data_IF_225099752468
#
_entry.id   IF_225099752468
#
_cell.length_a   1.000
_cell.length_b   1.000
_cell.length_c   1.000
_cell.angle_alpha   90.00
_cell.angle_beta   90.00
_cell.angle_gamma   90.00
#
_symmetry.space_group_name_H-M   'P 1'
#
loop_
_entity.id
_entity.type
_entity.pdbx_description
1 polymer ?
#
# COMPACT_ATOMS: atom_id res chain seq x y z
N UNK A 1 -12.03 -3.30 13.46
CA UNK A 1 -11.30 -2.94 12.67
C UNK A 1 -9.95 -2.33 12.60
N UNK A 2 -9.65 -1.87 13.75
CA UNK A 2 -8.30 -1.48 14.48
C UNK A 2 -6.86 -2.60 13.85
N UNK A 3 -7.22 -3.92 14.50
CA UNK A 3 -6.40 -4.80 14.40
C UNK A 3 -6.20 -5.61 12.91
N UNK A 4 -6.75 -5.37 11.90
CA UNK A 4 -6.21 -5.74 10.89
C UNK A 4 -6.09 -4.49 9.93
N UNK A 5 -6.22 -3.14 10.41
CA UNK A 5 -5.11 -2.32 9.60
C UNK A 5 -3.80 -2.18 9.94
N UNK A 6 -3.82 -2.28 11.73
CA UNK A 6 -2.74 -2.47 12.44
C UNK A 6 -1.58 -3.52 11.80
N UNK A 7 -2.37 -4.94 12.05
CA UNK A 7 -1.47 -6.01 11.30
C UNK A 7 -0.98 -5.61 9.78
N UNK A 8 -2.21 -5.14 9.01
CA UNK A 8 -1.47 -4.72 7.64
C UNK A 8 -0.34 -4.01 7.64
N UNK A 9 -0.49 -2.86 8.36
CA UNK A 9 0.79 -1.74 8.13
C UNK A 9 2.22 -1.69 9.44
N UNK A 10 1.85 -2.97 9.94
CA UNK A 10 2.89 -3.52 10.69
C UNK A 10 3.96 -4.18 10.34
N UNK A 11 3.52 -5.24 9.07
CA UNK A 11 3.57 -5.99 8.04
C UNK A 11 3.52 -5.36 6.49
N UNK A 12 3.86 -4.38 6.26
CA UNK A 12 3.28 -4.29 4.47
C UNK A 12 4.74 -4.30 4.18
N UNK A 13 5.80 -4.45 4.57
CA UNK A 13 7.36 -4.84 3.99
C UNK A 13 7.33 -6.41 3.60
N UNK A 14 6.36 -7.29 4.37
CA UNK A 14 6.33 -8.71 4.34
C UNK A 14 5.76 -9.10 2.94
N UNK A 15 6.50 -10.00 1.83
CA UNK A 15 5.89 -10.40 1.03
C UNK A 15 4.89 -10.75 1.05
N UNK A 16 5.09 -11.80 1.97
CA UNK A 16 4.00 -13.11 2.83
C UNK A 16 2.67 -12.49 3.36
N UNK A 17 2.91 -10.97 3.03
CA UNK A 17 1.28 -10.53 3.57
C UNK A 17 0.21 -10.85 2.53
N UNK A 18 -0.25 -11.83 2.78
CA UNK A 18 -1.32 -12.68 1.92
C UNK A 18 -2.45 -12.88 2.88
N UNK A 19 -3.59 -13.42 2.18
CA UNK A 19 -5.50 -13.66 2.34
C UNK A 19 -4.99 -15.30 3.93
N UNK A 20 -4.18 -15.69 3.69
CA UNK A 20 -3.50 -16.80 4.64
C UNK A 20 -2.42 -16.04 5.70
N UNK A 21 -1.75 -15.51 5.90
CA UNK A 21 -1.06 -14.81 6.75
C UNK A 21 -2.29 -14.04 8.04
N UNK A 22 -3.20 -13.34 7.25
CA UNK A 22 -4.29 -12.44 7.53
C UNK A 22 -5.52 -13.23 8.69
N UNK A 23 -5.84 -14.46 7.70
CA UNK A 23 -6.40 -15.85 8.19
C UNK A 23 -5.88 -16.28 9.47
N UNK A 24 -4.56 -16.62 9.90
CA UNK A 24 -3.76 -16.87 10.85
C UNK A 24 -3.79 -16.19 11.82
N UNK A 25 -3.08 -14.81 11.53
CA UNK A 25 -2.85 -13.62 12.62
C UNK A 25 -4.05 -13.36 13.19
N UNK A 26 -4.98 -13.18 12.30
CA UNK A 26 -6.49 -13.02 13.08
C UNK A 26 -7.27 -13.96 13.67
N UNK A 27 -7.35 -15.26 13.50
CA UNK A 27 -8.06 -16.38 14.00
C UNK A 27 -9.57 -16.17 13.20
N UNK A 28 -9.28 -16.13 11.88
CA UNK A 28 -10.31 -15.57 11.16
C UNK A 28 -10.45 -16.54 9.73
N UNK A 29 -11.47 -17.40 9.51
CA UNK A 29 -11.55 -18.19 8.20
C UNK A 29 -11.42 -17.40 7.28
N UNK A 30 -10.98 -17.44 6.20
CA UNK A 30 -10.84 -16.93 4.23
C UNK A 30 -12.19 -16.20 3.98
N UNK A 31 -13.34 -16.98 4.00
CA UNK A 31 -14.96 -16.94 4.08
C UNK A 31 -15.26 -15.03 5.23
N UNK A 32 -14.73 -15.60 5.91
CA UNK A 32 -14.87 -14.39 7.29
C UNK A 32 -13.67 -12.93 6.91
N UNK A 33 -12.65 -13.19 5.98
CA UNK A 33 -11.98 -11.84 6.09
C UNK A 33 -12.28 -11.36 4.74
N UNK A 34 -12.92 -12.15 4.27
CA UNK A 34 -13.47 -11.60 2.80
C UNK A 34 -14.77 -11.15 3.09
N UNK A 35 -15.64 -11.68 3.47
CA UNK A 35 -17.30 -10.69 4.12
C UNK A 35 -16.51 -9.49 4.86
N UNK A 36 -15.63 -9.30 5.92
CA UNK A 36 -15.21 -8.26 6.57
C UNK A 36 -14.26 -7.22 5.48
N UNK A 37 -13.40 -7.62 4.78
CA UNK A 37 -13.04 -7.04 3.63
C UNK A 37 -14.01 -6.20 2.73
N UNK A 38 -14.57 -6.93 2.32
CA UNK A 38 -15.67 -6.21 0.97
C UNK A 38 -16.66 -5.57 1.58
N UNK A 39 -17.19 -6.04 3.33
CA UNK A 39 -18.40 -4.73 3.59
C UNK A 39 -17.51 -3.67 4.14
N UNK A 40 -16.15 -3.32 3.92
CA UNK A 40 -16.08 -1.84 4.50
C UNK A 40 -15.48 -1.23 3.30
N UNK A 41 -14.58 -2.34 1.93
CA UNK A 41 -14.26 -1.50 1.30
C UNK A 41 -14.71 -1.70 -0.39
N UNK A 42 -15.22 -2.70 -0.49
CA UNK A 42 -15.78 -3.05 -1.41
C UNK A 42 -14.94 -3.78 -2.04
N UNK A 43 -13.68 -3.89 -2.33
CA UNK A 43 -12.58 -4.38 -3.02
C UNK A 43 -12.63 -6.18 -2.56
N UNK A 44 -11.93 -6.78 -3.16
CA UNK A 44 -11.31 -8.11 -2.53
C UNK A 44 -9.58 -7.69 -1.90
N UNK A 45 -9.66 -9.00 -1.01
CA UNK A 45 -9.01 -8.69 0.10
C UNK A 45 -7.25 -8.46 -0.71
N UNK A 46 -6.80 -9.44 -1.43
CA UNK A 46 -5.21 -8.73 -2.27
C UNK A 46 -5.34 -7.77 -2.86
N UNK A 47 -6.58 -6.69 -3.15
CA UNK A 47 -6.91 -5.67 -3.37
C UNK A 47 -6.22 -4.56 -2.59
N UNK A 48 -7.45 -4.60 -1.46
CA UNK A 48 -7.26 -4.20 -0.14
C UNK A 48 -5.71 -4.12 0.15
N UNK A 49 -4.95 -4.78 0.20
CA UNK A 49 -3.47 -5.11 0.88
C UNK A 49 -2.87 -4.09 -0.19
N UNK A 50 -2.81 -4.22 -1.70
CA UNK A 50 -2.61 -3.20 -2.48
C UNK A 50 -2.68 -2.03 -1.98
N UNK A 51 -3.80 -1.31 -2.07
CA UNK A 51 -4.23 -0.30 -1.50
C UNK A 51 -3.40 0.65 -0.49
N UNK A 52 -3.74 -0.50 0.60
CA UNK A 52 -2.90 -0.59 1.58
C UNK A 52 -1.42 0.27 1.16
N UNK A 53 -0.49 -0.92 0.66
CA UNK A 53 0.86 -0.51 0.32
C UNK A 53 1.08 0.56 -0.21
N UNK A 54 -0.13 0.67 -1.54
CA UNK A 54 0.32 2.34 -1.92
C UNK A 54 -0.15 3.51 -1.39
N UNK A 55 -1.07 3.55 -0.32
CA UNK A 55 -1.04 4.82 1.01
C UNK A 55 -0.02 5.05 1.60
N UNK A 56 0.53 3.87 2.13
CA UNK A 56 2.12 4.18 2.86
C UNK A 56 3.05 4.56 1.50
N UNK A 57 2.73 3.97 0.39
CA UNK A 57 3.89 4.52 -0.31
C UNK A 57 3.78 6.23 -0.59
N UNK A 58 2.83 6.23 -0.69
CA UNK A 58 2.12 8.17 -1.05
C UNK A 58 2.59 8.49 0.19
N UNK A 59 2.33 8.29 1.47
CA UNK A 59 2.70 8.77 2.88
C UNK A 59 4.35 9.29 2.75
N UNK A 60 5.37 7.98 2.45
CA UNK A 60 6.85 7.84 2.58
C UNK A 60 7.22 9.02 1.53
N UNK A 61 6.23 9.40 0.19
CA UNK A 61 7.09 9.93 -0.70
C UNK A 61 6.77 11.20 -0.19
N UNK A 62 5.69 11.62 0.17
CA UNK A 62 5.35 12.94 0.92
C UNK A 62 6.34 13.39 2.21
N UNK A 63 6.70 12.87 2.96
CA UNK A 63 7.15 13.06 4.62
C UNK A 63 8.71 12.93 4.18
N UNK A 64 8.92 11.94 3.77
CA UNK A 64 10.24 11.45 4.01
C UNK A 64 10.82 11.13 2.42
N UNK A 65 12.58 11.90 2.06
CA UNK A 65 13.43 11.96 0.76
C UNK A 65 14.26 11.05 0.89
N UNK A 66 13.62 9.83 0.49
CA UNK A 66 14.39 8.44 0.27
C UNK A 66 13.84 7.92 -1.62
N UNK A 67 14.85 7.43 -2.21
CA UNK A 67 14.70 7.01 -3.29
C UNK A 67 13.83 5.85 -3.42
N UNK A 68 13.96 5.56 -4.87
CA UNK A 68 12.62 4.46 -5.09
C UNK A 68 12.99 3.08 -4.99
N UNK A 69 14.22 2.98 -4.77
CA UNK A 69 14.58 1.38 -4.84
C UNK A 69 14.22 1.01 -3.32
N UNK A 70 14.61 1.66 -2.21
CA UNK A 70 14.24 2.03 -0.67
C UNK A 70 12.73 2.39 -0.66
N UNK A 71 11.65 3.05 -1.01
CA UNK A 71 10.86 2.87 -0.86
C UNK A 71 10.12 1.18 -1.42
N UNK A 72 10.07 1.02 -2.73
CA UNK A 72 9.71 -0.38 -2.92
C UNK A 72 9.62 -1.84 -1.83
N UNK A 73 11.16 -1.50 -1.05
CA UNK A 73 11.16 -2.15 -0.33
C UNK A 73 10.61 -2.30 1.18
N UNK A 74 10.76 -1.05 1.32
CA UNK A 74 9.49 -0.31 2.62
C UNK A 74 7.80 -0.60 2.62
N UNK A 75 7.16 -1.16 1.10
CA UNK A 75 6.44 -1.20 0.96
C UNK A 75 5.52 -2.65 0.38
N UNK A 76 7.30 -3.10 0.46
CA UNK A 76 6.63 -4.88 0.37
C UNK A 76 6.19 -5.30 -1.52
N UNK A 77 6.52 -4.52 -2.12
CA UNK A 77 6.68 -4.64 -3.96
C UNK A 77 7.40 -5.23 -4.16
N UNK A 78 7.35 -6.22 -5.34
CA UNK A 78 8.18 -7.04 -5.79
C UNK A 78 9.00 -6.28 -6.92
N UNK A 79 8.61 -4.96 -7.53
CA UNK A 79 9.43 -4.56 -8.39
C UNK A 79 8.85 -3.16 -8.53
N UNK A 80 9.64 -2.30 -8.52
CA UNK A 80 9.30 -0.56 -9.09
C UNK A 80 7.99 -1.00 -10.50
N UNK A 81 8.27 -2.01 -11.71
CA UNK A 81 6.73 -2.22 -12.52
C UNK A 81 5.79 -2.43 -12.38
N UNK A 82 6.19 -3.27 -10.60
CA UNK A 82 4.17 -3.62 -10.90
C UNK A 82 3.83 -2.61 -9.93
N UNK A 83 4.78 -1.44 -8.90
CA UNK A 83 4.34 -0.59 -8.09
C UNK A 83 3.76 0.26 -9.09
N UNK A 84 4.53 0.76 -10.33
CA UNK A 84 4.06 1.64 -10.94
C UNK A 84 2.73 1.58 -12.21
N UNK A 85 2.52 0.63 -11.97
CA UNK A 85 0.96 -0.50 -12.74
C UNK A 85 0.08 0.11 -11.78
N UNK A 86 0.95 -0.38 -10.54
CA UNK A 86 -0.77 -0.30 -9.13
C UNK A 86 -0.70 1.06 -8.75
N UNK A 87 0.01 1.79 -8.76
CA UNK A 87 -0.26 3.16 -8.45
C UNK A 87 -0.28 4.35 -9.67
N UNK A 88 -0.60 3.81 -10.86
CA UNK A 88 -1.48 4.53 -11.72
C UNK A 88 -2.90 4.32 -11.98
N UNK A 89 -3.48 2.94 -11.71
CA UNK A 89 -4.47 2.29 -11.98
C UNK A 89 -5.24 2.98 -10.61
N UNK A 90 -4.27 2.98 -9.37
CA UNK A 90 -5.26 3.22 -8.58
C UNK A 90 -5.22 5.03 -8.33
N UNK A 91 -4.18 5.89 -8.54
CA UNK A 91 -4.41 7.51 -8.39
C UNK A 91 -4.57 8.01 -10.20
N UNK A 92 -4.93 7.47 -10.67
CA UNK A 92 -4.65 7.95 -11.91
C UNK A 92 -3.54 8.70 -12.86
N UNK A 93 -2.64 8.77 -11.96
CA UNK A 93 -1.19 9.32 -12.47
C UNK A 93 0.28 8.59 -12.13
N UNK A 94 1.18 8.70 -12.98
CA UNK A 94 1.99 8.18 -12.46
C UNK A 94 3.17 8.65 -11.10
N UNK A 95 3.16 7.22 -10.39
CA UNK A 95 4.44 7.64 -9.24
C UNK A 95 5.23 8.95 -9.58
N UNK A 96 6.22 8.70 -11.12
CA UNK A 96 6.85 9.89 -11.40
C UNK A 96 5.94 11.17 -11.30
N UNK A 97 5.43 11.44 -11.75
CA UNK A 97 4.51 12.82 -12.27
C UNK A 97 4.38 12.98 -10.52
N UNK A 98 3.78 12.25 -9.83
CA UNK A 98 3.43 12.46 -8.60
C UNK A 98 4.60 12.85 -7.87
N UNK A 99 6.01 12.63 -7.78
CA UNK A 99 7.16 12.54 -7.28
C UNK A 99 7.47 14.11 -7.70
N UNK A 100 7.38 14.58 -9.08
CA UNK A 100 7.32 15.99 -9.63
C UNK A 100 6.93 16.85 -9.20
N UNK A 101 5.53 16.42 -9.17
CA UNK A 101 4.62 17.56 -8.51
C UNK A 101 4.82 17.85 -7.32
N UNK A 102 5.13 17.11 -5.97
CA UNK A 102 5.46 17.05 -5.08
C UNK A 102 7.09 18.35 -4.47
N UNK A 103 8.15 17.79 -5.43
CA UNK A 103 9.17 18.39 -5.33
C UNK A 103 8.87 19.85 -6.20
N UNK A 104 7.98 20.20 -6.94
CA UNK A 104 7.49 21.78 -7.35
C UNK A 104 7.50 22.16 -6.13
N UNK A 105 6.05 21.32 -5.57
CA UNK A 105 5.34 22.26 -4.38
C UNK A 105 6.12 22.61 -3.45
N UNK A 106 6.84 21.64 -3.18
CA UNK A 106 7.98 22.14 -1.89
C UNK A 106 9.09 23.18 -2.23
N UNK A 107 9.27 23.15 -3.91
CA UNK A 107 10.10 24.53 -4.00
C UNK A 107 9.11 26.15 -4.00
N UNK A 108 8.06 25.74 -3.91
CA UNK A 108 6.93 26.91 -3.94
C UNK A 108 6.90 27.47 -2.68
N UNK A 109 7.01 26.60 -1.89
CA UNK A 109 6.62 26.86 -0.10
C UNK A 109 7.93 27.22 0.45
N UNK A 110 9.07 27.46 -0.31
CA UNK A 110 10.48 27.75 0.28
C UNK A 110 10.43 29.47 -0.21
#
# INVERSE_FOLDING_TARGET
>A
MDKLLKLIDENLQREELDVDYLCKNLFISRTGLYQKIKSISDQPVGEFIRTARLNKGVYIMTHEDINLNELIDRIGFQSVSYFSRAFKKEFGVTQSQFVQDLNKKKQLLE
#
